data_IF_085750329314
#
_entry.id   IF_085750329314
#
_cell.length_a   1.000
_cell.length_b   1.000
_cell.length_c   1.000
_cell.angle_alpha   90.00
_cell.angle_beta   90.00
_cell.angle_gamma   90.00
#
_symmetry.space_group_name_H-M   'P 1'
#
loop_
_entity.id
_entity.type
_entity.pdbx_description
1 polymer ?
#
# COMPACT_ATOMS: atom_id res chain seq x y z
N UNK A 1 -3.22 23.43 24.01
CA UNK A 1 -1.51 23.66 24.23
C UNK A 1 -0.88 22.23 24.07
N UNK A 2 0.09 22.42 22.70
CA UNK A 2 0.07 23.11 21.71
C UNK A 2 0.57 22.27 20.26
N UNK A 3 -0.33 23.18 19.23
CA UNK A 3 -0.11 22.81 18.42
C UNK A 3 1.31 22.95 17.58
N UNK A 4 2.49 22.41 17.62
CA UNK A 4 3.72 22.29 16.76
C UNK A 4 3.66 21.65 15.76
N UNK A 5 3.26 22.16 14.63
CA UNK A 5 3.36 21.49 13.36
C UNK A 5 3.72 22.37 12.48
N UNK A 6 4.98 22.28 11.84
CA UNK A 6 5.28 23.15 10.72
C UNK A 6 5.26 22.85 9.63
N UNK A 7 4.09 21.96 9.71
CA UNK A 7 3.62 20.29 8.42
C UNK A 7 4.66 19.40 8.25
N UNK A 8 5.40 19.68 8.97
CA UNK A 8 6.48 18.34 8.78
C UNK A 8 5.76 16.82 9.16
N UNK A 9 6.09 15.85 8.66
CA UNK A 9 6.27 14.49 9.33
C UNK A 9 6.72 14.26 10.59
N UNK A 10 6.39 13.86 11.60
CA UNK A 10 7.51 12.92 12.67
C UNK A 10 7.37 11.72 12.91
N UNK A 11 8.32 11.47 12.55
CA UNK A 11 8.25 9.81 12.60
C UNK A 11 8.34 8.86 14.01
N UNK A 12 8.09 9.76 15.31
CA UNK A 12 8.15 9.21 16.28
C UNK A 12 6.83 9.28 16.69
N UNK A 13 5.74 10.10 16.22
CA UNK A 13 4.20 10.31 16.21
C UNK A 13 3.81 9.13 15.67
N UNK A 14 2.76 8.06 16.59
CA UNK A 14 2.21 6.99 16.13
C UNK A 14 0.73 7.36 15.32
N UNK A 15 0.45 8.79 15.44
CA UNK A 15 -0.28 8.85 14.26
C UNK A 15 0.00 9.12 13.12
N UNK A 16 1.01 9.41 12.46
CA UNK A 16 1.61 10.10 11.63
C UNK A 16 2.23 8.65 11.19
N UNK A 17 2.83 7.62 11.99
CA UNK A 17 3.07 6.28 11.63
C UNK A 17 1.67 5.62 10.69
N UNK A 18 0.75 5.99 11.41
CA UNK A 18 -0.60 5.17 10.96
C UNK A 18 -1.07 5.53 9.54
N UNK A 19 -1.29 7.38 9.57
CA UNK A 19 -1.87 7.54 8.99
C UNK A 19 -0.77 7.34 7.33
N UNK A 20 1.05 7.38 7.41
CA UNK A 20 1.70 7.20 6.59
C UNK A 20 1.77 6.03 5.92
N UNK A 21 1.54 4.68 7.14
CA UNK A 21 1.09 3.05 7.10
C UNK A 21 0.19 3.24 5.84
N UNK A 22 -1.14 3.74 6.55
CA UNK A 22 -2.74 3.56 5.75
C UNK A 22 -2.53 4.05 3.99
N UNK A 23 -1.83 5.27 3.96
CA UNK A 23 -2.06 5.77 2.80
C UNK A 23 -0.72 4.86 1.73
N UNK A 24 0.13 4.83 2.34
CA UNK A 24 1.38 3.93 1.53
C UNK A 24 0.85 2.64 1.40
N UNK A 25 0.31 1.63 2.02
CA UNK A 25 -0.74 0.12 1.45
C UNK A 25 -1.40 0.24 0.83
N UNK A 26 -1.96 1.66 0.83
CA UNK A 26 -3.40 1.54 -0.18
C UNK A 26 -2.77 1.77 -1.73
N UNK A 27 -1.47 2.85 -1.83
CA UNK A 27 -0.73 2.98 -2.69
C UNK A 27 -0.24 1.80 -3.29
N UNK A 28 0.39 0.85 -2.46
CA UNK A 28 1.43 -0.13 -2.70
C UNK A 28 -0.07 -1.50 -3.26
N UNK A 29 -0.85 -1.29 -2.56
CA UNK A 29 -1.70 -2.57 -3.39
C UNK A 29 -2.23 -2.04 -4.49
N UNK A 30 -2.53 -1.01 -4.86
CA UNK A 30 -2.80 -0.21 -6.30
C UNK A 30 -1.65 -0.40 -7.42
N UNK A 31 -0.61 -0.59 -6.91
CA UNK A 31 0.49 -0.80 -7.71
C UNK A 31 0.68 -2.15 -7.75
N UNK A 32 0.71 -3.20 -7.10
CA UNK A 32 0.90 -4.22 -7.03
C UNK A 32 -0.31 -4.84 -7.95
N UNK A 33 -1.91 -4.33 -8.02
CA UNK A 33 -2.46 -5.05 -8.71
C UNK A 33 -2.24 -4.73 -10.05
N UNK A 34 -1.40 -3.39 -10.62
CA UNK A 34 -1.41 -2.89 -11.77
C UNK A 34 -0.27 -3.88 -11.96
N UNK A 35 0.79 -4.52 -11.23
CA UNK A 35 2.13 -4.85 -11.66
C UNK A 35 1.91 -6.18 -11.85
N UNK A 36 0.59 -6.65 -11.56
CA UNK A 36 0.28 -8.07 -11.02
C UNK A 36 -0.55 -7.98 -12.89
N UNK A 37 -1.18 -7.19 -13.37
CA UNK A 37 -2.47 -7.14 -14.43
C UNK A 37 -1.28 -6.74 -15.55
N UNK A 38 -0.49 -6.11 -15.24
CA UNK A 38 0.42 -6.02 -16.87
C UNK A 38 1.56 -7.44 -16.82
N UNK A 39 2.10 -8.09 -15.50
CA UNK A 39 2.39 -9.20 -16.18
C UNK A 39 2.09 -10.04 -16.61
N UNK A 40 0.90 -10.23 -16.15
CA UNK A 40 0.01 -11.35 -16.60
C UNK A 40 -0.58 -10.99 -18.48
N UNK A 41 -0.46 -9.65 -18.54
CA UNK A 41 -0.74 -9.48 -20.61
C UNK A 41 0.48 -8.99 -20.95
N UNK A 42 1.59 -9.07 -20.43
CA UNK A 42 2.71 -8.91 -21.21
C UNK A 42 3.21 -10.69 -22.13
N UNK A 43 3.13 -9.73 -23.62
CA UNK A 43 3.84 -11.10 -23.79
C UNK A 43 5.17 -11.14 -23.51
N UNK A 44 5.73 -12.53 -23.34
CA UNK A 44 6.94 -13.70 -23.12
C UNK A 44 6.85 -13.77 -24.74
N UNK A 45 8.36 -13.53 -24.74
CA UNK A 45 9.07 -13.64 -25.92
C UNK A 45 9.29 -15.36 -26.37
N UNK A 46 8.54 -16.00 -27.48
CA UNK A 46 8.44 -17.24 -27.46
C UNK A 46 7.77 -18.13 -26.71
N UNK A 47 6.51 -17.68 -25.84
CA UNK A 47 5.78 -18.15 -24.75
C UNK A 47 4.62 -16.96 -24.56
N UNK A 48 4.27 -16.06 -25.54
CA UNK A 48 2.94 -15.59 -25.17
C UNK A 48 2.79 -14.90 -24.26
N UNK A 49 1.30 -14.68 -23.83
CA UNK A 49 0.98 -13.94 -22.87
C UNK A 49 0.53 -14.76 -21.74
N UNK A 50 1.33 -14.67 -20.32
CA UNK A 50 0.59 -15.70 -19.39
C UNK A 50 -0.80 -16.05 -19.37
N UNK A 51 -1.63 -15.02 -19.42
CA UNK A 51 -2.85 -15.38 -19.49
C UNK A 51 -3.55 -16.69 -20.61
N UNK A 52 -2.68 -16.54 -21.74
CA UNK A 52 -3.51 -17.45 -22.37
C UNK A 52 -3.07 -18.88 -22.12
N UNK A 53 -1.82 -18.79 -21.32
CA UNK A 53 -1.46 -20.61 -21.09
C UNK A 53 -2.44 -20.72 -19.78
N UNK A 54 -2.98 -20.02 -19.06
CA UNK A 54 -3.89 -20.18 -18.08
C UNK A 54 -5.18 -20.86 -18.64
N UNK A 55 -5.14 -20.20 -19.82
CA UNK A 55 -6.62 -20.97 -20.70
C UNK A 55 -6.82 -21.82 -21.39
N UNK A 56 -5.49 -22.26 -21.90
CA UNK A 56 -4.93 -23.82 -22.71
C UNK A 56 -4.30 -24.42 -21.77
N UNK A 57 -3.86 -24.60 -21.23
CA UNK A 57 -3.50 -25.35 -20.46
C UNK A 57 -4.00 -26.20 -19.22
N UNK A 58 -4.56 -27.46 -18.85
CA UNK A 58 -5.25 -27.56 -17.26
C UNK A 58 -4.23 -27.60 -16.40
N UNK A 59 -5.14 -26.76 -15.51
CA UNK A 59 -4.31 -26.39 -14.04
C UNK A 59 -3.73 -27.62 -13.47
N UNK A 60 -2.83 -28.27 -13.17
CA UNK A 60 -2.38 -28.62 -12.17
C UNK A 60 -2.32 -28.01 -10.88
N UNK A 61 -2.81 -28.16 -10.18
CA UNK A 61 -3.25 -27.77 -9.35
C UNK A 61 -1.93 -27.64 -8.42
N UNK A 62 -0.68 -26.54 -7.88
CA UNK A 62 0.36 -26.88 -7.83
C UNK A 62 -0.05 -27.47 -6.24
N UNK A 63 1.30 -28.76 -5.93
CA UNK A 63 1.16 -29.42 -4.96
C UNK A 63 1.35 -28.29 -3.69
N UNK A 64 0.30 -29.20 -2.51
CA UNK A 64 0.31 -28.42 -0.87
C UNK A 64 2.05 -28.31 -0.99
N UNK A 65 2.73 -27.35 -0.83
CA UNK A 65 4.69 -27.34 -0.79
C UNK A 65 5.15 -26.93 -1.61
N UNK A 66 4.60 -27.04 -3.14
CA UNK A 66 5.52 -26.37 -3.82
C UNK A 66 5.56 -24.95 -3.78
N UNK A 67 4.87 -24.00 -3.21
CA UNK A 67 5.80 -22.44 -2.81
C UNK A 67 5.98 -22.49 -1.12
N UNK A 68 7.13 -22.14 -0.77
CA UNK A 68 7.71 -21.96 0.20
C UNK A 68 6.54 -20.92 1.03
N UNK A 69 6.82 -21.50 2.17
CA UNK A 69 5.36 -20.74 3.27
C UNK A 69 6.34 -19.14 3.46
N UNK A 70 6.08 -18.44 3.90
CA UNK A 70 6.42 -17.02 3.94
C UNK A 70 7.91 -16.49 4.89
N UNK A 71 7.96 -17.77 6.18
CA UNK A 71 9.04 -17.52 6.42
C UNK A 71 10.06 -18.29 5.95
N UNK A 72 10.00 -19.60 5.33
CA UNK A 72 11.26 -19.91 4.54
C UNK A 72 11.14 -18.92 3.44
N UNK A 73 10.64 -18.52 2.50
CA UNK A 73 10.88 -17.06 1.40
C UNK A 73 11.66 -16.12 2.39
N UNK A 74 10.99 -16.02 3.17
CA UNK A 74 12.05 -14.65 4.04
C UNK A 74 13.86 -15.54 4.24
N UNK A 75 13.43 -16.35 4.69
CA UNK A 75 14.72 -17.16 5.02
C UNK A 75 15.79 -17.47 3.72
N UNK A 76 15.24 -17.48 3.01
CA UNK A 76 15.98 -17.91 1.94
C UNK A 76 16.40 -16.45 0.85
N UNK A 77 15.63 -15.22 1.45
CA UNK A 77 16.40 -13.98 0.16
C UNK A 77 17.46 -13.50 1.43
N UNK A 78 17.07 -13.73 3.05
CA UNK A 78 18.45 -13.51 4.09
C UNK A 78 19.57 -14.31 3.44
N UNK A 79 19.70 -16.12 3.02
CA UNK A 79 20.30 -16.93 3.02
C UNK A 79 21.51 -16.03 1.66
N UNK A 80 20.81 -15.42 0.78
CA UNK A 80 21.40 -14.68 -0.37
C UNK A 80 22.14 -13.32 -0.06
N UNK A 81 22.17 -13.00 1.12
CA UNK A 81 22.45 -11.62 1.20
C UNK A 81 21.91 -10.55 1.47
N UNK A 82 20.80 -10.95 1.17
CA UNK A 82 19.66 -9.52 1.39
C UNK A 82 18.74 -9.08 2.82
N UNK A 83 18.52 -8.09 3.32
CA UNK A 83 18.22 -7.64 4.45
C UNK A 83 16.81 -7.30 4.03
N UNK A 84 15.76 -8.22 5.34
CA UNK A 84 14.34 -7.75 5.46
C UNK A 84 14.06 -7.22 6.39
N UNK A 85 13.89 -5.80 6.41
CA UNK A 85 12.97 -4.93 7.84
C UNK A 85 12.29 -5.53 8.39
N UNK A 86 13.13 -6.40 9.51
CA UNK A 86 12.27 -7.28 10.66
C UNK A 86 10.87 -6.55 11.88
N UNK A 87 11.35 -5.51 12.13
CA UNK A 87 10.36 -4.27 12.88
C UNK A 87 10.00 -3.16 11.99
N UNK A 88 8.84 -3.39 11.75
CA UNK A 88 7.75 -2.52 11.17
C UNK A 88 7.30 -1.84 11.82
N UNK A 89 6.90 -0.56 12.54
CA UNK A 89 5.69 0.23 13.34
C UNK A 89 4.70 0.80 12.37
N UNK A 90 3.52 0.69 12.20
CA UNK A 90 2.95 1.51 11.40
C UNK A 90 2.00 2.20 12.09
N UNK A 91 2.31 2.63 13.48
CA UNK A 91 1.12 3.07 13.95
C UNK A 91 0.21 2.83 14.84
N UNK A 92 -0.39 3.29 16.00
CA UNK A 92 -1.83 2.63 15.82
C UNK A 92 -2.87 3.79 15.69
N UNK A 93 -4.05 3.33 15.49
CA UNK A 93 -5.15 4.15 14.90
C UNK A 93 -5.09 5.14 16.42
N UNK A 94 -5.44 6.49 16.32
CA UNK A 94 -5.34 7.55 17.44
C UNK A 94 -7.10 7.50 17.71
N UNK A 95 -7.78 6.61 16.93
CA UNK A 95 -9.67 6.76 16.97
C UNK A 95 -10.14 5.24 17.25
N UNK A 96 -8.79 4.58 17.54
CA UNK A 96 -9.08 2.66 17.85
C UNK A 96 -9.83 2.85 18.96
N UNK A 97 -11.23 2.14 18.94
CA UNK A 97 -12.34 1.82 19.49
C UNK A 97 -13.47 3.04 19.39
N UNK A 98 -13.20 4.48 18.33
CA UNK A 98 -14.28 4.91 18.27
C UNK A 98 -14.98 5.14 17.22
N UNK A 99 -15.27 3.98 16.81
CA UNK A 99 -16.01 3.88 15.12
C UNK A 99 -16.65 4.85 14.44
N UNK A 100 -17.25 5.75 15.12
CA UNK A 100 -18.08 6.62 13.95
C UNK A 100 -16.76 7.33 13.89
N UNK A 101 -15.68 7.98 14.67
CA UNK A 101 -14.91 8.87 14.10
C UNK A 101 -13.96 7.74 12.73
N UNK A 102 -13.57 6.54 13.38
CA UNK A 102 -12.70 5.98 12.18
C UNK A 102 -14.03 6.52 11.20
N UNK A 103 -15.00 5.79 10.99
CA UNK A 103 -15.79 5.79 9.89
C UNK A 103 -15.93 7.38 8.88
N UNK A 104 -16.47 8.04 9.24
CA UNK A 104 -16.07 10.12 9.65
C UNK A 104 -14.62 10.07 8.94
N UNK A 105 -13.86 10.34 9.65
CA UNK A 105 -12.19 10.17 9.10
C UNK A 105 -12.43 9.34 7.41
N UNK A 106 -12.31 8.36 7.65
CA UNK A 106 -12.37 7.48 6.67
C UNK A 106 -13.21 7.88 5.58
N UNK A 107 -14.43 8.29 5.24
CA UNK A 107 -15.49 8.83 4.65
C UNK A 107 -14.51 10.04 4.23
N UNK A 108 -14.59 11.40 4.76
CA UNK A 108 -14.26 12.47 4.16
C UNK A 108 -12.55 12.70 3.39
N UNK A 109 -11.58 11.80 4.26
CA UNK A 109 -10.80 11.26 3.55
C UNK A 109 -10.99 10.54 2.18
N UNK A 110 -11.46 9.81 1.98
CA UNK A 110 -11.91 9.41 0.69
C UNK A 110 -12.33 10.12 -0.90
N UNK A 111 -13.51 11.04 0.31
CA UNK A 111 -14.33 11.87 -0.52
C UNK A 111 -13.15 12.99 -1.10
N UNK A 112 -12.38 13.32 -0.55
CA UNK A 112 -11.33 14.09 -0.81
C UNK A 112 -10.10 14.01 -1.64
N UNK A 113 -9.92 12.49 -1.57
CA UNK A 113 -8.59 11.88 -2.72
C UNK A 113 -9.80 11.39 -4.21
N UNK A 114 -11.20 11.11 -3.94
CA UNK A 114 -11.91 10.72 -5.05
C UNK A 114 -11.88 12.21 -5.82
N UNK A 115 -11.79 13.35 -5.54
CA UNK A 115 -12.28 14.49 -5.62
C UNK A 115 -11.03 15.38 -6.19
N UNK A 116 -9.96 15.09 -5.85
CA UNK A 116 -8.84 15.59 -6.02
C UNK A 116 -8.12 14.83 -7.28
N UNK A 117 -8.22 13.50 -6.67
CA UNK A 117 -7.14 12.69 -7.56
C UNK A 117 -7.59 11.73 -8.82
N UNK A 118 -9.40 11.10 -8.23
CA UNK A 118 -10.07 10.26 -8.91
C UNK A 118 -9.57 9.12 -8.31
N UNK A 119 -9.34 8.72 -6.80
CA UNK A 119 -9.32 8.55 -5.82
C UNK A 119 -8.03 7.11 -5.81
N UNK A 120 -7.80 6.01 -4.85
CA UNK A 120 -6.81 5.46 -4.81
C UNK A 120 -5.98 5.42 -6.25
N UNK A 121 -6.35 5.00 -7.47
CA UNK A 121 -6.21 4.77 -8.32
C UNK A 121 -5.38 6.17 -8.92
N UNK A 122 -6.00 6.94 -8.76
CA UNK A 122 -5.22 8.52 -9.06
C UNK A 122 -4.23 8.90 -8.32
N UNK A 123 -4.56 8.30 -6.80
CA UNK A 123 -3.56 9.04 -6.32
C UNK A 123 -2.13 7.92 -6.30
N UNK A 124 -2.70 6.55 -6.72
CA UNK A 124 -1.57 6.16 -7.30
C UNK A 124 -0.38 6.49 -8.39
N UNK A 125 -1.35 6.89 -9.55
CA UNK A 125 -0.58 7.74 -10.45
C UNK A 125 -0.11 9.09 -10.45
N UNK A 126 -0.24 9.87 -9.48
CA UNK A 126 0.71 10.60 -8.81
C UNK A 126 1.75 10.20 -8.27
N UNK A 127 1.75 8.87 -7.51
CA UNK A 127 3.35 8.74 -6.83
C UNK A 127 4.02 7.91 -8.17
N UNK A 128 3.81 7.18 -9.20
CA UNK A 128 3.89 6.66 -10.45
C UNK A 128 4.66 7.70 -11.01
N UNK A 129 3.92 8.95 -11.06
CA UNK A 129 4.69 10.49 -11.80
C UNK A 129 5.70 10.86 -10.92
N UNK A 130 6.08 10.60 -10.20
CA UNK A 130 6.99 11.34 -9.26
C UNK A 130 6.15 12.49 -8.75
N UNK A 131 4.82 12.66 -8.69
CA UNK A 131 3.90 14.05 -7.82
C UNK A 131 4.47 13.36 -6.28
N UNK A 132 5.68 13.45 -5.71
CA UNK A 132 5.26 13.33 -4.65
C UNK A 132 4.49 14.36 -3.33
N UNK A 133 4.62 15.20 -3.67
CA UNK A 133 3.71 16.33 -2.76
C UNK A 133 2.50 15.91 -2.30
N UNK A 134 1.88 15.28 -3.54
CA UNK A 134 0.48 14.81 -3.31
C UNK A 134 0.19 13.54 -2.77
N UNK A 135 1.67 12.78 -2.59
CA UNK A 135 1.15 11.77 -1.40
C UNK A 135 1.22 12.28 -0.29
N UNK A 136 2.28 13.30 0.10
CA UNK A 136 2.66 13.57 1.35
C UNK A 136 1.46 14.40 1.45
N UNK A 137 0.78 15.17 0.96
CA UNK A 137 -0.68 16.07 1.39
C UNK A 137 -1.36 15.06 1.64
N UNK A 138 -1.50 13.95 1.20
CA UNK A 138 -2.51 12.52 1.53
C UNK A 138 -2.26 12.31 2.84
N UNK A 139 -0.79 12.17 3.43
CA UNK A 139 -0.39 11.98 4.50
C UNK A 139 -0.67 12.77 5.45
N UNK A 140 -0.75 14.17 5.11
CA UNK A 140 -0.97 15.45 6.49
C UNK A 140 -2.56 15.19 6.53
N UNK A 141 -3.27 14.78 5.55
CA UNK A 141 -4.39 15.31 5.32
C UNK A 141 -5.12 14.18 6.56
N UNK A 142 -4.38 12.81 6.29
CA UNK A 142 -5.13 11.78 6.98
C UNK A 142 -4.90 11.92 8.71
N UNK A 143 -3.56 12.39 8.68
CA UNK A 143 -3.17 12.85 10.61
C UNK A 143 -4.32 13.70 10.89
N UNK A 144 -4.80 15.08 9.66
CA UNK A 144 -5.54 16.27 10.59
C UNK A 144 -6.85 15.60 10.58
N UNK A 145 -7.34 14.71 9.80
CA UNK A 145 -8.74 13.94 10.05
C UNK A 145 -8.74 13.06 11.52
N UNK A 146 -7.59 12.40 11.34
CA UNK A 146 -7.35 11.84 12.87
C UNK A 146 -7.32 12.12 14.47
N UNK A 147 -7.11 13.47 13.89
CA UNK A 147 -6.81 14.40 15.10
C UNK A 147 -8.18 15.06 15.88
N UNK A 148 -9.10 15.06 15.50
CA UNK A 148 -10.30 15.82 15.24
C UNK A 148 -11.26 14.47 16.65
#
# INVERSE_FOLDING_TARGET
>A
MGMKTDGRFDDGNETHLFASSTVGCTVAEVMVQRCVAAWNNHSVQKRGKPLDYIATKANFPLPMGALPSVVDAAKLYRDKGYHLTDEWSFGKDPLEGQGDKQASRNQSFWLEVETMFGGAQGLANEVAQHHYANFQWSILRFCELSEQ
#
